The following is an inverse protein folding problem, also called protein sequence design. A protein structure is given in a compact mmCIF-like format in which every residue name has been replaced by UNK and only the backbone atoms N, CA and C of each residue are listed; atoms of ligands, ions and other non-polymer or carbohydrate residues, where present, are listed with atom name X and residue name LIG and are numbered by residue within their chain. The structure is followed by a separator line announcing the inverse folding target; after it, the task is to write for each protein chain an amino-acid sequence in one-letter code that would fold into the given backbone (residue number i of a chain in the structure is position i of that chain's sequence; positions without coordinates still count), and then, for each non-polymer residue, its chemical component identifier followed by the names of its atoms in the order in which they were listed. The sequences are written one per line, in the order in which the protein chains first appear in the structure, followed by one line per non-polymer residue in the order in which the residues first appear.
data_IF_046860614530
#
_entry.id   IF_046860614530
#
_cell.length_a   1.000
_cell.length_b   1.000
_cell.length_c   1.000
_cell.angle_alpha   90.00
_cell.angle_beta   90.00
_cell.angle_gamma   90.00
#
_symmetry.space_group_name_H-M   'P 1'
#
loop_
_entity.id
_entity.type
_entity.pdbx_description
1 polymer ?
#
# COMPACT_ATOMS: atom_id res chain seq x y z
N UNK A 1 43.13 6.30 -55.30
CA UNK A 1 42.44 7.12 -54.78
C UNK A 1 41.30 6.09 -54.21
N UNK A 2 41.61 5.96 -52.60
CA UNK A 2 40.76 4.87 -51.43
C UNK A 2 40.32 6.08 -50.40
N UNK A 3 39.18 6.19 -50.50
CA UNK A 3 38.57 7.42 -49.53
C UNK A 3 38.53 5.92 -48.31
N UNK A 4 38.97 6.62 -46.95
CA UNK A 4 38.55 5.37 -46.29
C UNK A 4 37.24 5.98 -45.31
N UNK A 5 36.92 5.07 -45.52
CA UNK A 5 35.08 4.98 -44.54
C UNK A 5 35.08 5.25 -43.47
N UNK A 6 34.98 6.54 -43.04
CA UNK A 6 34.68 7.08 -41.59
C UNK A 6 34.01 6.39 -40.88
N UNK A 7 34.07 4.82 -40.30
CA UNK A 7 33.89 4.44 -39.08
C UNK A 7 33.42 5.71 -38.26
N UNK A 8 32.42 5.46 -37.63
CA UNK A 8 30.73 6.67 -37.18
C UNK A 8 31.09 5.78 -36.00
N UNK A 9 32.41 6.06 -34.74
CA UNK A 9 32.51 5.46 -33.53
C UNK A 9 31.02 6.24 -32.61
N UNK A 10 30.31 5.52 -32.89
CA UNK A 10 29.30 5.54 -31.43
C UNK A 10 29.55 4.96 -30.79
N UNK A 11 30.81 5.25 -29.83
CA UNK A 11 31.35 4.17 -28.66
C UNK A 11 31.55 5.56 -27.71
N UNK A 12 30.70 6.14 -27.24
CA UNK A 12 30.04 6.98 -25.87
C UNK A 12 31.40 6.53 -24.64
N UNK A 13 31.87 7.27 -24.07
CA UNK A 13 32.37 6.39 -22.99
C UNK A 13 31.61 6.13 -21.96
N UNK A 14 32.30 5.04 -21.50
CA UNK A 14 31.75 3.97 -20.33
C UNK A 14 30.87 5.17 -19.53
N UNK A 15 31.62 5.96 -19.04
CA UNK A 15 31.06 7.01 -18.03
C UNK A 15 29.74 7.57 -19.01
N UNK A 16 29.38 7.83 -20.12
CA UNK A 16 28.64 8.14 -20.52
C UNK A 16 27.19 7.51 -21.17
N UNK A 17 27.74 5.86 -21.35
CA UNK A 17 26.94 4.81 -21.53
C UNK A 17 26.22 4.84 -19.85
N UNK A 18 26.77 4.96 -18.88
CA UNK A 18 26.39 4.50 -17.42
C UNK A 18 25.63 5.81 -17.26
N UNK A 19 26.19 7.04 -17.67
CA UNK A 19 24.86 8.28 -16.98
C UNK A 19 23.60 8.08 -18.08
N UNK A 20 23.37 7.15 -19.56
CA UNK A 20 22.46 7.56 -19.81
C UNK A 20 21.50 6.15 -19.51
N UNK A 21 22.35 4.74 -19.07
CA UNK A 21 21.28 3.70 -18.66
C UNK A 21 20.65 4.01 -17.01
N UNK A 22 21.44 4.96 -16.16
CA UNK A 22 21.01 5.55 -14.49
C UNK A 22 19.63 6.43 -15.12
N UNK A 23 20.18 7.24 -16.14
CA UNK A 23 18.88 8.11 -16.77
C UNK A 23 17.78 7.43 -17.39
N UNK A 24 17.66 6.37 -18.06
CA UNK A 24 16.93 5.69 -18.25
C UNK A 24 15.86 4.94 -17.15
N UNK A 25 16.41 4.30 -16.33
CA UNK A 25 16.04 3.65 -15.13
C UNK A 25 15.61 4.52 -13.82
N UNK A 26 16.08 5.75 -13.78
CA UNK A 26 15.66 6.87 -13.54
C UNK A 26 13.98 7.49 -13.78
N UNK A 27 14.18 7.40 -15.46
CA UNK A 27 12.86 7.70 -16.06
C UNK A 27 11.60 6.65 -15.92
N UNK A 28 11.86 5.31 -16.09
CA UNK A 28 11.30 4.22 -15.82
C UNK A 28 10.54 4.22 -13.59
N UNK A 29 11.12 4.47 -13.33
CA UNK A 29 10.88 4.51 -11.29
C UNK A 29 9.99 5.73 -11.49
N UNK A 30 10.31 7.14 -12.38
CA UNK A 30 9.60 8.39 -12.03
C UNK A 30 8.02 7.47 -13.05
N UNK A 31 8.28 7.53 -14.13
CA UNK A 31 6.65 6.36 -14.41
C UNK A 31 6.24 5.23 -13.55
N UNK A 32 6.83 4.56 -12.77
CA UNK A 32 6.06 4.00 -12.14
C UNK A 32 5.52 4.63 -10.61
N UNK A 33 6.16 5.62 -9.96
CA UNK A 33 5.83 6.74 -9.10
C UNK A 33 4.44 7.26 -9.95
N UNK A 34 4.38 7.66 -10.97
CA UNK A 34 3.31 8.19 -11.39
C UNK A 34 1.85 7.57 -11.10
N UNK A 35 2.56 6.53 -11.82
CA UNK A 35 1.04 5.17 -12.36
C UNK A 35 0.98 4.98 -10.94
N UNK A 36 1.23 4.41 -9.64
CA UNK A 36 0.68 4.55 -8.18
C UNK A 36 0.00 5.31 -7.76
N UNK A 37 0.66 6.75 -7.97
CA UNK A 37 0.10 7.66 -7.50
C UNK A 37 -1.14 8.11 -7.92
N UNK A 38 -1.33 7.43 -9.37
CA UNK A 38 -3.06 8.13 -10.51
C UNK A 38 -3.73 7.03 -9.73
N UNK A 39 -3.19 5.27 -9.60
CA UNK A 39 -3.70 4.24 -8.63
C UNK A 39 -4.60 4.89 -7.48
N UNK A 40 -3.73 5.33 -6.74
CA UNK A 40 -4.46 5.64 -5.13
C UNK A 40 -5.08 6.91 -5.64
N UNK A 41 -5.10 8.21 -6.18
CA UNK A 41 -6.38 8.99 -6.44
C UNK A 41 -7.72 8.34 -6.99
N UNK A 42 -7.28 7.16 -7.90
CA UNK A 42 -8.76 6.73 -8.16
C UNK A 42 -9.62 5.71 -7.31
N UNK A 43 -8.58 5.03 -6.19
CA UNK A 43 -8.90 4.49 -4.96
C UNK A 43 -9.73 5.54 -4.43
N UNK A 44 -9.67 6.57 -3.99
CA UNK A 44 -9.84 7.21 -3.42
C UNK A 44 -11.09 8.11 -3.95
N UNK A 45 -11.61 7.70 -4.78
CA UNK A 45 -12.75 8.32 -5.76
C UNK A 45 -12.22 9.90 -6.49
N UNK A 46 -11.04 9.86 -6.91
CA UNK A 46 -10.47 10.95 -7.92
C UNK A 46 -10.43 10.31 -9.19
N UNK A 47 -10.58 11.36 -9.95
CA UNK A 47 -9.93 11.10 -11.58
C UNK A 47 -10.93 10.44 -12.26
N UNK A 48 -11.83 9.50 -11.37
CA UNK A 48 -12.58 8.64 -12.36
C UNK A 48 -13.57 9.02 -13.20
N UNK A 49 -13.28 10.33 -13.59
CA UNK A 49 -14.61 10.72 -14.79
C UNK A 49 -13.69 10.19 -15.77
N UNK A 50 -12.72 10.20 -16.00
CA UNK A 50 -12.10 9.51 -17.80
C UNK A 50 -12.13 7.90 -18.02
N UNK A 51 -12.48 7.39 -16.53
CA UNK A 51 -13.08 6.16 -16.53
C UNK A 51 -13.52 5.21 -17.42
N UNK A 52 -13.34 4.00 -18.06
CA UNK A 52 -14.36 3.39 -18.99
C UNK A 52 -15.44 2.90 -17.92
N UNK A 53 -16.84 2.38 -17.97
CA UNK A 53 -17.59 1.53 -17.05
C UNK A 53 -17.09 -0.18 -16.27
N UNK A 54 -15.88 -0.71 -17.48
CA UNK A 54 -15.74 -1.81 -17.28
C UNK A 54 -14.38 -1.42 -16.00
N UNK A 55 -13.27 -0.55 -16.28
CA UNK A 55 -12.70 0.02 -14.94
C UNK A 55 -13.53 0.64 -13.80
N UNK A 56 -14.67 1.01 -14.03
CA UNK A 56 -14.88 1.39 -13.13
C UNK A 56 -15.82 -0.02 -11.92
N UNK A 57 -16.33 -0.67 -12.61
CA UNK A 57 -16.76 -2.21 -12.16
C UNK A 57 -15.66 -2.78 -11.41
N UNK A 58 -14.34 -3.07 -12.16
CA UNK A 58 -13.00 -3.42 -11.50
C UNK A 58 -12.81 -2.69 -9.98
N UNK A 59 -12.85 -1.27 -10.10
CA UNK A 59 -12.26 -0.14 -9.03
C UNK A 59 -13.54 -0.65 -7.91
N UNK A 60 -14.63 -0.80 -8.28
CA UNK A 60 -15.49 -0.80 -7.38
C UNK A 60 -15.67 -2.41 -6.30
N UNK A 61 -15.40 -3.41 -7.49
CA UNK A 61 -14.66 -4.45 -6.74
C UNK A 61 -13.97 -4.62 -5.90
N UNK A 62 -12.94 -3.70 -6.56
CA UNK A 62 -11.72 -4.36 -5.40
C UNK A 62 -11.68 -3.40 -3.87
N UNK A 63 -12.31 -2.16 -4.35
CA UNK A 63 -12.62 -1.71 -2.89
C UNK A 63 -14.31 -2.15 -1.75
N UNK A 64 -14.85 -2.87 -2.70
CA UNK A 64 -15.94 -3.73 -1.69
C UNK A 64 -15.28 -5.04 -1.29
N UNK A 65 -14.11 -5.89 -1.90
CA UNK A 65 -13.36 -6.54 -1.14
C UNK A 65 -12.69 -6.25 -0.25
N UNK A 66 -11.83 -4.98 -0.23
CA UNK A 66 -10.97 -4.65 0.73
C UNK A 66 -11.92 -4.05 1.74
N UNK A 67 -12.54 -3.40 1.92
CA UNK A 67 -13.36 -2.64 2.92
C UNK A 67 -13.85 -4.10 3.63
N UNK A 68 -14.65 -5.42 3.36
CA UNK A 68 -15.13 -5.81 3.98
C UNK A 68 -13.59 -6.85 4.45
N UNK A 69 -12.84 -7.00 4.18
CA UNK A 69 -11.50 -7.60 5.08
C UNK A 69 -11.39 -6.45 5.60
N UNK A 70 -11.45 -5.37 5.84
CA UNK A 70 -11.30 -4.39 7.01
C UNK A 70 -12.12 -4.10 8.39
N UNK A 71 -13.08 -4.46 7.59
CA UNK A 71 -14.63 -4.78 8.61
C UNK A 71 -14.16 -6.01 9.41
N UNK A 72 -13.89 -6.69 8.54
CA UNK A 72 -13.88 -8.00 9.11
C UNK A 72 -12.76 -8.25 10.27
N UNK A 73 -11.81 -7.79 9.93
CA UNK A 73 -10.72 -7.77 11.23
C UNK A 73 -10.84 -7.06 12.02
N UNK A 74 -11.49 -5.55 12.23
CA UNK A 74 -11.72 -4.67 12.95
C UNK A 74 -12.89 -5.53 14.23
N UNK A 75 -13.77 -5.99 13.61
CA UNK A 75 -14.75 -6.83 14.37
C UNK A 75 -14.11 -7.67 15.11
N UNK A 76 -13.09 -8.45 14.60
CA UNK A 76 -12.85 -9.78 15.39
C UNK A 76 -11.19 -9.30 16.63
N UNK A 77 -11.01 -7.91 16.20
CA UNK A 77 -10.13 -7.43 17.58
C UNK A 77 -11.21 -7.10 18.55
N UNK A 78 -12.03 -5.85 17.78
CA UNK A 78 -12.86 -5.60 18.58
C UNK A 78 -13.67 -6.80 19.90
N UNK A 79 -14.04 -7.82 18.93
CA UNK A 79 -14.75 -8.76 19.95
C UNK A 79 -13.41 -9.10 20.96
N UNK A 80 -12.05 -9.48 20.36
CA UNK A 80 -11.10 -9.84 21.17
C UNK A 80 -11.00 -9.24 22.75
N UNK A 81 -11.04 -7.65 22.69
CA UNK A 81 -10.69 -6.66 23.28
C UNK A 81 -11.95 -7.23 24.36
N UNK A 82 -13.42 -6.96 23.71
CA UNK A 82 -14.37 -7.08 24.46
C UNK A 82 -14.44 -8.16 25.71
N UNK A 83 -14.11 -9.82 25.02
CA UNK A 83 -13.56 -10.94 25.94
C UNK A 83 -12.11 -10.93 27.19
N UNK A 84 -11.59 -9.81 26.59
CA UNK A 84 -10.39 -9.90 27.37
C UNK A 84 -10.79 -8.95 28.69
N UNK A 85 -11.76 -7.60 28.25
CA UNK A 85 -12.31 -7.18 29.21
C UNK A 85 -13.38 -7.40 30.27
N UNK A 86 -14.13 -8.37 29.62
CA UNK A 86 -15.20 -8.94 30.55
C UNK A 86 -14.14 -9.68 31.72
N UNK A 87 -13.24 -11.13 31.01
CA UNK A 87 -12.13 -11.23 31.73
C UNK A 87 -12.06 -10.68 33.08
N UNK A 88 -10.99 -9.88 32.76
CA UNK A 88 -10.65 -8.92 33.68
C UNK A 88 -11.65 -7.87 34.88
N UNK A 89 -12.71 -8.09 34.56
CA UNK A 89 -13.55 -7.35 35.69
C UNK A 89 -14.19 -8.53 36.26
N UNK A 90 -14.38 -9.19 36.02
CA UNK A 90 -14.42 -10.79 36.84
C UNK A 90 -13.08 -11.02 38.01
N UNK A 91 -12.38 -11.07 37.34
CA UNK A 91 -10.99 -11.17 37.69
C UNK A 91 -11.33 -9.80 39.29
N UNK A 92 -11.26 -8.75 38.79
CA UNK A 92 -11.16 -7.39 39.42
C UNK A 92 -12.36 -7.59 40.60
N UNK A 93 -13.48 -7.91 40.44
CA UNK A 93 -14.72 -8.01 41.03
C UNK A 93 -14.37 -9.52 42.11
N UNK A 94 -13.87 -10.27 41.83
CA UNK A 94 -13.73 -11.66 42.71
C UNK A 94 -12.26 -11.04 43.77
N UNK A 95 -10.85 -10.44 43.03
CA UNK A 95 -10.39 -9.65 44.19
C UNK A 95 -10.49 -8.69 45.41
N UNK A 96 -11.51 -7.63 44.85
CA UNK A 96 -12.36 -6.65 46.07
C UNK A 96 -12.73 -7.55 46.51
N UNK A 97 -14.04 -8.68 46.26
CA UNK A 97 -14.60 -9.15 47.74
C UNK A 97 -13.52 -10.30 48.50
N UNK A 98 -12.66 -10.85 47.62
CA UNK A 98 -11.50 -11.13 49.16
C UNK A 98 -11.08 -9.71 49.80
N UNK A 99 -10.56 -8.57 49.14
CA UNK A 99 -10.20 -7.75 50.09
C UNK A 99 -11.16 -7.31 51.45
N UNK A 100 -12.19 -7.15 50.50
CA UNK A 100 -13.37 -6.62 51.70
C UNK A 100 -13.84 -7.52 52.71
N UNK A 101 -13.26 -9.11 52.57
CA UNK A 101 -13.71 -9.98 53.38
C UNK A 101 -12.39 -9.93 54.36
N UNK A 102 -11.39 -9.35 53.81
CA UNK A 102 -10.46 -9.32 54.87
C UNK A 102 -9.92 -8.21 55.71
N UNK A 103 -10.70 -7.04 55.69
CA UNK A 103 -10.83 -6.09 56.17
C UNK A 103 -12.35 -5.96 57.39
N UNK A 104 -13.48 -7.26 56.82
CA UNK A 104 -14.31 -6.82 57.82
C UNK A 104 -13.87 -8.06 58.77
#
# INVERSE_FOLDING_TARGET
YKKAISDNTNTGSVAEINAQYYQQESAKLRQQIVSIQNFNRQLMGETIGSMSPKELRNLEGRLERSITRIRSKKNELLFSEIDYMQKREVDLHHDNQLLRAKIA
#
